data_IF_872416747579
#
_entry.id   IF_872416747579
#
_cell.length_a   1.000
_cell.length_b   1.000
_cell.length_c   1.000
_cell.angle_alpha   90.00
_cell.angle_beta   90.00
_cell.angle_gamma   90.00
#
_symmetry.space_group_name_H-M   'P 1'
#
loop_
_entity.id
_entity.type
_entity.pdbx_description
1 polymer ?
#
# COMPACT_ATOMS: atom_id res chain seq x y z
N UNK A 1 5.55 -23.65 2.45
CA UNK A 1 4.34 -22.45 2.26
C UNK A 1 4.18 -21.12 1.61
N UNK A 2 4.62 -21.35 0.58
CA UNK A 2 5.14 -20.23 -1.08
C UNK A 2 3.74 -19.75 -1.59
N UNK A 3 2.83 -19.03 -0.94
CA UNK A 3 1.42 -18.87 -2.29
C UNK A 3 1.10 -17.87 -1.55
N UNK A 4 0.90 -16.41 -2.38
CA UNK A 4 0.27 -15.56 -1.50
C UNK A 4 1.04 -14.22 -1.26
N UNK A 5 1.43 -13.36 -1.54
CA UNK A 5 1.68 -12.14 -2.00
C UNK A 5 1.39 -11.57 -3.17
N UNK A 6 0.62 -11.58 -4.52
CA UNK A 6 0.76 -11.17 -5.22
C UNK A 6 -0.90 -9.97 -5.17
N UNK A 7 -0.44 -8.95 -5.02
CA UNK A 7 -1.46 -7.41 -4.73
C UNK A 7 -1.09 -6.38 -3.61
N UNK A 8 -0.03 -6.11 -3.16
CA UNK A 8 0.16 -5.16 -3.14
C UNK A 8 0.35 -4.00 -3.71
N UNK A 9 -0.12 -3.33 -5.18
CA UNK A 9 0.22 -2.37 -5.78
C UNK A 9 -0.95 -1.63 -6.92
N UNK A 10 -1.82 -2.48 -7.18
CA UNK A 10 -2.86 -2.18 -8.04
C UNK A 10 -3.88 -1.40 -8.09
N UNK A 11 -4.53 -0.61 -6.96
CA UNK A 11 -5.32 0.84 -6.96
C UNK A 11 -4.92 1.89 -5.69
N UNK A 12 -4.12 2.03 -5.00
CA UNK A 12 -3.87 2.51 -4.06
C UNK A 12 -2.98 3.90 -3.72
N UNK A 13 -3.04 4.33 -5.02
CA UNK A 13 -2.60 6.11 -4.51
C UNK A 13 -2.83 7.13 -5.76
N UNK A 14 -3.97 6.64 -5.94
CA UNK A 14 -4.96 7.54 -7.20
C UNK A 14 -6.05 7.61 -7.21
N UNK A 15 -7.12 7.46 -5.93
CA UNK A 15 -8.15 8.13 -6.03
C UNK A 15 -8.77 9.11 -4.96
N UNK A 16 -7.55 9.80 -3.86
CA UNK A 16 -7.37 10.44 -3.14
C UNK A 16 -6.74 11.62 -4.01
N UNK A 17 -7.94 12.83 -3.83
CA UNK A 17 -7.42 14.11 -4.66
C UNK A 17 -6.65 15.02 -3.79
N UNK A 18 -6.29 14.54 -2.65
CA UNK A 18 -5.95 15.28 -1.11
C UNK A 18 -4.24 15.39 -1.18
N UNK A 19 -3.52 13.95 -1.99
CA UNK A 19 -1.92 14.00 -1.39
C UNK A 19 -1.49 14.26 -2.30
N UNK A 20 -0.53 15.37 -2.73
CA UNK A 20 0.40 15.52 -3.86
C UNK A 20 1.57 14.91 -3.43
N UNK A 21 1.89 13.58 -2.63
CA UNK A 21 2.68 12.60 -2.77
C UNK A 21 3.32 11.84 -4.16
N UNK A 22 4.31 12.20 -4.26
CA UNK A 22 4.88 11.65 -5.65
C UNK A 22 5.54 10.33 -5.38
N UNK A 23 4.26 9.18 -5.53
CA UNK A 23 4.59 7.35 -5.00
C UNK A 23 5.36 6.77 -6.26
N UNK A 24 5.32 7.78 -7.31
CA UNK A 24 5.99 7.08 -8.47
C UNK A 24 7.32 5.85 -8.41
N UNK A 25 7.97 6.64 -7.52
CA UNK A 25 9.21 5.60 -7.43
C UNK A 25 8.53 4.24 -6.75
N UNK A 26 7.60 4.54 -5.81
CA UNK A 26 7.11 3.05 -5.35
C UNK A 26 6.71 2.11 -6.37
N UNK A 27 5.79 3.05 -7.53
CA UNK A 27 5.47 2.27 -8.43
C UNK A 27 6.34 1.31 -9.32
N UNK A 28 7.24 2.00 -9.66
CA UNK A 28 8.60 1.78 -10.30
C UNK A 28 8.78 0.55 -9.67
N UNK A 29 9.79 0.75 -8.55
CA UNK A 29 9.90 -0.30 -7.52
C UNK A 29 9.09 -1.60 -7.67
N UNK A 30 7.77 -1.39 -7.54
CA UNK A 30 6.88 -2.60 -7.72
C UNK A 30 7.32 -3.09 -8.90
N UNK A 31 6.85 -2.63 -9.93
CA UNK A 31 6.94 -2.81 -11.31
C UNK A 31 8.47 -3.64 -11.40
N UNK A 32 9.66 -3.18 -11.31
CA UNK A 32 10.63 -4.10 -11.38
C UNK A 32 10.51 -5.44 -9.98
N UNK A 33 10.13 -5.19 -9.13
CA UNK A 33 10.06 -6.83 -8.45
C UNK A 33 9.24 -7.57 -8.95
N UNK A 34 8.27 -7.76 -10.31
CA UNK A 34 7.39 -8.64 -11.25
C UNK A 34 8.16 -9.17 -11.39
N UNK A 35 8.17 -10.87 -11.51
CA UNK A 35 8.73 -12.10 -11.60
C UNK A 35 8.37 -12.48 -12.74
N UNK A 36 6.84 -12.21 -12.76
CA UNK A 36 6.30 -13.28 -14.01
C UNK A 36 5.21 -12.26 -14.16
N UNK A 37 4.55 -12.38 -15.63
CA UNK A 37 3.11 -11.82 -16.38
C UNK A 37 1.90 -11.92 -14.94
N UNK A 38 1.35 -11.08 -14.54
CA UNK A 38 0.39 -11.58 -13.93
C UNK A 38 -0.64 -12.21 -14.96
N UNK A 39 -1.14 -12.49 -15.79
CA UNK A 39 -1.81 -13.24 -16.78
C UNK A 39 -1.67 -14.67 -16.02
N UNK A 40 -0.31 -15.19 -16.17
CA UNK A 40 0.24 -16.72 -15.59
C UNK A 40 -0.21 -16.95 -14.06
N UNK A 41 -0.91 -16.08 -13.76
CA UNK A 41 -1.17 -16.14 -12.18
C UNK A 41 -2.99 -16.36 -11.95
N UNK A 42 -3.26 -16.27 -13.35
CA UNK A 42 -5.24 -15.86 -13.42
C UNK A 42 -5.76 -16.77 -12.16
N UNK A 43 -5.35 -18.42 -11.92
CA UNK A 43 -6.44 -19.38 -11.04
C UNK A 43 -6.11 -18.66 -9.41
N UNK A 44 -4.97 -17.91 -9.36
CA UNK A 44 -4.61 -17.82 -8.06
C UNK A 44 -4.75 -16.36 -7.53
N UNK A 45 -5.58 -15.57 -8.42
CA UNK A 45 -6.13 -14.05 -7.92
C UNK A 45 -7.37 -14.21 -7.23
N UNK A 46 -7.37 -13.62 -6.12
CA UNK A 46 -8.21 -13.44 -5.05
C UNK A 46 -8.81 -11.78 -5.18
N UNK A 47 -9.66 -11.72 -5.00
CA UNK A 47 -10.28 -9.93 -4.60
C UNK A 47 -10.27 -9.77 -3.24
N UNK A 48 -9.39 -9.09 -2.68
CA UNK A 48 -9.05 -9.12 -1.53
C UNK A 48 -10.45 -7.86 -0.78
N UNK A 49 -11.25 -7.07 -1.45
CA UNK A 49 -12.20 -6.41 -1.29
C UNK A 49 -12.16 -5.43 -0.01
N UNK A 50 -10.82 -4.32 -1.26
CA UNK A 50 -10.81 -3.26 -0.85
C UNK A 50 -11.37 -2.36 0.39
N UNK A 51 -11.43 -1.76 1.02
CA UNK A 51 -12.86 -1.61 2.19
C UNK A 51 -12.91 0.10 1.68
N UNK A 52 -12.42 0.79 0.65
CA UNK A 52 -12.91 2.44 0.36
C UNK A 52 -13.47 2.53 -0.46
N UNK A 53 -14.44 3.27 -0.31
CA UNK A 53 -15.29 3.33 -1.44
C UNK A 53 -15.64 4.91 -1.99
N UNK A 54 -15.76 5.09 -3.52
CA UNK A 54 -15.47 6.24 -4.05
C UNK A 54 -16.67 6.99 -3.89
N UNK A 55 -17.37 7.24 -2.74
CA UNK A 55 -18.83 7.98 -3.25
C UNK A 55 -18.49 9.99 -2.49
N UNK A 56 -19.08 10.93 -2.69
CA UNK A 56 -19.08 12.22 -2.99
C UNK A 56 -17.92 12.70 -1.66
N UNK A 57 -16.79 12.92 -2.11
CA UNK A 57 -15.74 13.69 -0.84
C UNK A 57 -16.14 14.73 -0.55
N UNK A 58 -16.38 14.50 0.93
CA UNK A 58 -16.71 15.29 2.34
C UNK A 58 -15.75 15.90 2.55
N UNK A 59 -15.41 17.32 3.62
CA UNK A 59 -14.12 17.65 4.13
C UNK A 59 -13.25 16.20 4.60
N UNK A 60 -14.27 16.20 5.89
CA UNK A 60 -13.68 14.95 6.60
C UNK A 60 -13.49 13.45 5.91
N UNK A 61 -14.04 12.86 4.73
CA UNK A 61 -13.36 11.98 4.29
C UNK A 61 -11.96 12.30 3.07
N UNK A 62 -11.62 13.75 3.01
CA UNK A 62 -10.90 14.51 2.91
C UNK A 62 -9.51 14.13 4.04
N UNK A 63 -9.96 14.10 5.06
CA UNK A 63 -9.06 14.05 6.28
C UNK A 63 -8.70 12.43 6.61
N UNK A 64 -9.93 11.46 6.53
CA UNK A 64 -10.18 10.08 6.59
C UNK A 64 -9.08 10.19 5.79
N UNK A 65 -9.17 10.23 4.20
CA UNK A 65 -8.38 9.95 3.35
C UNK A 65 -7.24 9.74 3.07
N UNK A 66 -5.94 11.19 3.56
CA UNK A 66 -5.39 11.24 4.22
C UNK A 66 -4.53 9.99 5.73
N UNK A 67 -5.38 9.87 6.38
CA UNK A 67 -5.19 9.23 7.86
C UNK A 67 -5.47 7.61 6.89
N UNK A 68 -6.15 7.09 6.08
CA UNK A 68 -6.03 5.68 5.49
C UNK A 68 -4.69 5.69 4.79
N UNK A 69 -4.28 6.46 3.70
CA UNK A 69 -3.46 6.62 2.70
C UNK A 69 -2.06 6.75 3.79
N UNK A 70 -1.94 6.84 5.00
CA UNK A 70 -0.72 7.22 6.17
C UNK A 70 -0.65 5.54 6.40
N UNK A 71 -1.77 5.03 7.05
CA UNK A 71 -2.11 3.75 7.74
C UNK A 71 -1.59 2.54 6.48
N UNK A 72 -2.29 2.44 5.71
CA UNK A 72 -1.93 1.89 4.42
C UNK A 72 -0.43 1.74 4.08
N UNK A 73 0.36 2.99 3.77
CA UNK A 73 1.62 3.05 3.74
C UNK A 73 2.34 2.09 5.01
N UNK A 74 2.10 2.87 5.56
CA UNK A 74 2.65 2.13 7.12
C UNK A 74 2.49 0.19 7.19
N UNK A 75 1.51 -0.40 6.66
CA UNK A 75 0.68 -1.68 6.74
C UNK A 75 1.59 -2.39 5.32
N UNK A 76 1.68 -1.42 4.24
CA UNK A 76 2.58 -1.56 3.18
C UNK A 76 4.05 -2.29 3.39
N UNK A 77 4.85 -1.30 4.51
CA UNK A 77 6.04 -0.71 4.75
C UNK A 77 6.22 -2.29 5.75
N UNK A 78 5.40 -2.30 7.04
CA UNK A 78 5.15 -3.63 7.30
C UNK A 78 5.60 -4.74 6.83
N UNK A 79 4.73 -4.97 5.85
CA UNK A 79 4.51 -6.23 5.25
C UNK A 79 5.97 -6.59 4.18
N UNK A 80 6.19 -5.80 3.77
CA UNK A 80 7.64 -5.66 3.01
C UNK A 80 8.70 -5.22 3.72
N UNK A 81 8.84 -5.67 5.37
CA UNK A 81 10.20 -5.73 6.18
C UNK A 81 10.04 -7.26 6.34
N UNK A 82 8.77 -7.69 6.27
CA UNK A 82 9.19 -9.48 7.42
C UNK A 82 9.50 -10.29 6.37
N UNK A 83 10.63 -11.19 7.06
CA UNK A 83 11.73 -11.88 6.93
C UNK A 83 11.29 -13.16 5.54
N UNK A 84 9.68 -13.27 5.72
CA UNK A 84 9.09 -13.85 4.43
C UNK A 84 9.66 -12.83 3.02
N UNK A 85 9.30 -11.69 3.09
CA UNK A 85 9.41 -10.66 1.71
C UNK A 85 10.63 -10.80 1.22
N UNK A 86 12.02 -10.56 2.29
CA UNK A 86 13.34 -10.79 2.02
C UNK A 86 13.57 -12.55 1.10
N UNK A 87 12.91 -13.26 1.95
CA UNK A 87 12.96 -14.33 1.06
C UNK A 87 12.72 -15.23 0.07
N UNK A 88 11.42 -14.04 -0.49
CA UNK A 88 11.05 -13.90 -1.76
C UNK A 88 11.75 -13.16 -2.65
N UNK A 89 11.55 -12.04 -2.65
CA UNK A 89 12.15 -10.70 -3.59
C UNK A 89 13.84 -10.44 -3.12
N UNK A 90 13.94 -10.18 -4.58
CA UNK A 90 15.80 -9.36 -5.05
C UNK A 90 15.67 -8.05 -3.79
N UNK A 91 16.55 -8.38 -2.41
CA UNK A 91 16.81 -7.95 -1.42
C UNK A 91 17.17 -6.24 -1.93
N UNK A 92 17.81 -6.08 -3.02
CA UNK A 92 18.44 -4.55 -3.72
C UNK A 92 17.60 -3.52 -4.47
N UNK A 93 15.44 -4.48 -4.63
CA UNK A 93 15.02 -4.01 -4.95
C UNK A 93 13.93 -3.59 -3.76
N UNK A 94 14.14 -4.44 -3.02
CA UNK A 94 13.36 -4.63 -1.76
C UNK A 94 14.26 -3.06 -1.07
N UNK A 95 15.28 -3.10 -0.80
CA UNK A 95 15.49 -2.04 -0.19
C UNK A 95 15.16 -0.48 -0.27
N UNK A 96 15.30 -0.64 -1.85
CA UNK A 96 14.62 0.25 -2.50
C UNK A 96 13.39 0.73 -2.45
N UNK A 97 12.65 -0.30 -2.56
CA UNK A 97 10.87 0.14 -1.99
C UNK A 97 10.70 0.44 -0.68
N UNK A 98 11.53 -0.13 0.28
CA UNK A 98 11.39 0.03 1.30
C UNK A 98 11.91 1.97 1.85
N UNK A 99 13.10 1.94 1.04
CA UNK A 99 13.72 3.10 1.55
C UNK A 99 12.66 4.91 0.66
N UNK A 100 11.88 4.19 -0.30
CA UNK A 100 10.59 4.92 -1.01
C UNK A 100 9.48 5.25 -0.40
N UNK A 101 9.17 3.68 0.41
CA UNK A 101 7.79 4.02 1.21
C UNK A 101 8.43 4.77 2.43
N UNK A 102 9.26 4.89 3.22
CA UNK A 102 9.80 5.51 3.87
C UNK A 102 9.72 6.63 3.53
N UNK A 103 10.40 7.72 3.01
CA UNK A 103 10.60 8.54 2.51
C UNK A 103 9.10 9.35 2.19
N UNK A 104 8.10 8.87 1.90
CA UNK A 104 6.46 8.98 1.48
C UNK A 104 6.07 8.73 2.81
N UNK A 105 6.22 8.01 4.27
CA UNK A 105 5.88 7.67 5.22
C UNK A 105 6.35 8.66 5.91
N UNK A 106 7.82 9.72 5.89
CA UNK A 106 8.15 11.10 6.42
C UNK A 106 7.38 12.23 6.12
N UNK A 107 7.38 12.38 4.83
CA UNK A 107 6.77 12.92 4.11
C UNK A 107 5.18 13.88 4.25
N UNK A 108 4.31 12.77 4.82
CA UNK A 108 3.02 12.86 5.18
C UNK A 108 3.15 12.97 7.11
N UNK A 109 2.58 14.47 6.79
CA UNK A 109 2.30 15.15 8.61
C UNK A 109 1.98 13.89 9.15
N UNK A 110 2.49 13.57 10.66
CA UNK A 110 1.57 12.91 11.26
C UNK A 110 0.56 13.67 11.35
N UNK A 111 -1.18 13.07 10.97
CA UNK A 111 -2.63 13.21 11.42
C UNK A 111 -3.00 12.99 12.61
N UNK A 112 -2.67 13.73 14.04
CA UNK A 112 -2.65 13.33 14.89
C UNK A 112 -4.56 13.40 14.45
N UNK A 113 -5.43 12.95 13.73
CA UNK A 113 -6.65 12.54 14.08
C UNK A 113 -7.27 11.12 14.35
N UNK A 114 -7.54 10.91 15.52
CA UNK A 114 -7.99 9.74 15.96
C UNK A 114 -9.17 9.17 15.34
N UNK A 115 -9.41 8.63 14.35
CA UNK A 115 -10.32 7.59 13.49
C UNK A 115 -10.03 6.33 14.18
N UNK A 116 -10.20 5.44 14.95
CA UNK A 116 -10.16 4.25 15.47
C UNK A 116 -11.06 3.28 14.36
N UNK A 117 -12.03 3.49 14.01
CA UNK A 117 -12.60 2.72 13.52
C UNK A 117 -11.85 2.72 12.00
N UNK A 118 -11.07 3.78 11.21
CA UNK A 118 -10.77 3.44 9.99
C UNK A 118 -9.38 2.74 10.14
N UNK A 119 -8.44 2.56 11.70
CA UNK A 119 -7.42 1.51 11.72
C UNK A 119 -8.03 0.27 11.69
N UNK A 120 -8.34 -0.09 12.27
CA UNK A 120 -9.73 -1.53 12.42
C UNK A 120 -9.56 -1.70 10.87
N UNK A 121 -10.12 -0.90 9.92
CA UNK A 121 -10.73 -1.45 8.85
C UNK A 121 -9.55 -1.65 7.96
N UNK A 122 -8.32 -0.44 8.03
CA UNK A 122 -7.12 -0.76 7.51
C UNK A 122 -6.36 -1.94 7.84
N UNK A 123 -6.38 -2.55 9.53
CA UNK A 123 -5.81 -3.84 9.26
C UNK A 123 -6.23 -5.02 9.21
N UNK A 124 -7.86 -5.03 9.32
CA UNK A 124 -8.59 -6.15 8.96
C UNK A 124 -8.81 -6.68 7.33
N UNK A 125 -7.95 -5.16 6.94
CA UNK A 125 -7.55 -5.81 5.16
C UNK A 125 -6.52 -6.14 4.92
N UNK A 126 -5.14 -6.48 6.06
CA UNK A 126 -4.00 -7.10 5.77
C UNK A 126 -3.84 -8.62 6.09
#
# INVERSE_FOLDING_TARGET
MAKIYLLVAGVMFCSIPACPLDNKEIFIHLRQMKTIPSQSCLEHRHDFKFPWKRENISPIQMTQGTCYHQLMLQQIFNLFTMESSYATWNNTLLDKLLSSLGQSLEQLEEVTLDFPDLEITVWEYF
#
